data_IF_580404064990
#
_entry.id   IF_580404064990
#
_cell.length_a   1.000
_cell.length_b   1.000
_cell.length_c   1.000
_cell.angle_alpha   90.00
_cell.angle_beta   90.00
_cell.angle_gamma   90.00
#
_symmetry.space_group_name_H-M   'P 1'
#
loop_
_entity.id
_entity.type
_entity.pdbx_description
1 polymer ?
#
# COMPACT_ATOMS: atom_id res chain seq x y z
N UNK A 1 17.25 24.61 12.29
CA UNK A 1 16.21 25.56 11.88
C UNK A 1 16.93 26.28 10.76
N UNK A 2 16.95 25.59 9.33
CA UNK A 2 17.30 26.17 7.98
C UNK A 2 16.00 26.17 7.15
N UNK A 3 15.84 27.27 7.18
CA UNK A 3 15.24 27.65 5.41
C UNK A 3 14.12 26.82 5.16
N UNK A 4 12.74 27.08 5.30
CA UNK A 4 11.55 27.22 4.30
C UNK A 4 11.46 27.67 3.01
N UNK A 5 12.35 26.83 2.53
CA UNK A 5 11.91 26.66 0.90
C UNK A 5 10.54 25.96 0.82
N UNK A 6 9.78 26.39 -0.07
CA UNK A 6 8.63 25.54 0.40
C UNK A 6 8.87 24.19 -0.71
N UNK A 7 9.19 23.01 0.11
CA UNK A 7 9.59 22.01 -0.52
C UNK A 7 8.38 21.41 -1.54
N UNK A 8 8.68 21.65 -2.76
CA UNK A 8 8.54 20.99 -3.73
C UNK A 8 7.79 20.33 -3.93
N UNK A 9 6.74 19.02 -4.36
CA UNK A 9 6.40 18.16 -4.63
C UNK A 9 7.32 17.30 -5.33
N UNK A 10 7.69 15.89 -5.01
CA UNK A 10 9.21 15.09 -5.20
C UNK A 10 8.29 14.29 -6.72
N UNK A 11 6.67 14.47 -7.12
CA UNK A 11 6.58 13.81 -8.10
C UNK A 11 5.72 15.16 -8.95
N UNK A 12 6.32 16.65 -8.84
CA UNK A 12 5.17 17.70 -9.43
C UNK A 12 6.09 17.54 -10.97
N UNK A 13 4.48 17.74 -11.74
CA UNK A 13 4.83 17.52 -13.19
C UNK A 13 4.53 16.01 -13.77
N UNK A 14 4.49 14.92 -12.71
CA UNK A 14 4.66 13.55 -13.26
C UNK A 14 2.98 13.50 -13.64
N UNK A 15 2.93 12.91 -14.45
CA UNK A 15 1.28 12.57 -14.73
C UNK A 15 0.64 11.63 -14.99
N UNK A 16 -0.20 10.61 -14.17
CA UNK A 16 -0.51 9.38 -14.11
C UNK A 16 -1.92 9.10 -14.87
N UNK A 17 -2.15 8.16 -15.55
CA UNK A 17 -3.52 7.55 -15.49
C UNK A 17 -3.50 5.67 -14.95
N UNK A 18 -4.79 5.97 -14.14
CA UNK A 18 -4.86 4.78 -13.44
C UNK A 18 -6.05 4.22 -13.68
N UNK A 19 -6.06 2.89 -14.51
CA UNK A 19 -7.32 2.35 -14.79
C UNK A 19 -8.00 1.31 -13.85
N UNK A 20 -7.10 1.42 -12.38
CA UNK A 20 -7.27 0.11 -11.79
C UNK A 20 -8.28 0.66 -10.07
N UNK A 21 -9.36 -0.25 -10.12
CA UNK A 21 -10.76 0.26 -9.07
C UNK A 21 -10.32 0.23 -7.55
N UNK A 22 -9.50 -0.77 -7.07
CA UNK A 22 -9.14 -0.78 -5.64
C UNK A 22 -8.00 -1.71 -5.68
N UNK A 23 -7.72 -1.62 -4.50
CA UNK A 23 -6.57 -2.76 -3.99
C UNK A 23 -5.00 -2.02 -4.15
N UNK A 24 -4.10 -2.78 -4.80
CA UNK A 24 -2.55 -2.31 -5.06
C UNK A 24 -2.60 -1.16 -6.05
N UNK A 25 -3.04 -1.14 -7.41
CA UNK A 25 -3.33 0.12 -7.98
C UNK A 25 -3.33 1.38 -7.48
N UNK A 26 -4.65 1.00 -6.92
CA UNK A 26 -4.79 2.25 -6.02
C UNK A 26 -4.82 2.73 -5.30
N UNK A 27 -3.74 1.59 -4.46
CA UNK A 27 -2.88 2.11 -3.17
C UNK A 27 -1.24 2.93 -3.91
N UNK A 28 -0.62 1.74 -4.67
CA UNK A 28 0.31 3.13 -5.80
C UNK A 28 -0.17 4.21 -6.43
N UNK A 29 -1.48 4.62 -6.96
CA UNK A 29 -1.24 5.70 -7.05
C UNK A 29 -1.59 6.91 -6.58
N UNK A 30 -2.12 6.40 -5.00
CA UNK A 30 -2.86 7.44 -4.21
C UNK A 30 -1.25 7.77 -3.53
N UNK A 31 0.17 6.60 -3.30
CA UNK A 31 1.10 7.15 -2.81
C UNK A 31 1.75 7.73 -4.02
N UNK A 32 1.75 7.64 -5.35
CA UNK A 32 2.87 8.85 -5.95
C UNK A 32 1.79 10.55 -6.03
N UNK A 33 1.01 10.16 -5.86
CA UNK A 33 -0.04 11.53 -5.99
C UNK A 33 0.12 12.23 -4.63
N UNK A 34 0.19 11.39 -3.36
CA UNK A 34 1.03 11.87 -2.08
C UNK A 34 2.73 12.79 -2.53
N UNK A 35 3.29 12.11 -3.23
CA UNK A 35 4.47 12.87 -3.46
C UNK A 35 4.30 14.10 -4.56
N UNK A 36 3.14 14.15 -5.00
CA UNK A 36 2.87 15.19 -5.91
C UNK A 36 2.22 14.99 -7.48
N UNK A 37 2.40 13.75 -8.00
CA UNK A 37 2.16 13.25 -8.87
C UNK A 37 0.59 13.78 -9.41
N UNK A 38 -0.11 14.44 -10.72
CA UNK A 38 -1.36 14.54 -11.40
C UNK A 38 -1.57 13.12 -11.63
N UNK A 39 -2.69 12.52 -10.53
CA UNK A 39 -3.44 11.53 -10.87
C UNK A 39 -4.57 11.50 -11.60
N UNK A 40 -4.72 10.77 -12.91
CA UNK A 40 -6.18 10.86 -13.31
C UNK A 40 -6.57 9.28 -13.28
N UNK A 41 -8.17 9.39 -12.40
CA UNK A 41 -8.55 7.88 -12.19
C UNK A 41 -9.51 7.25 -13.70
N UNK A 42 -9.01 6.50 -13.99
CA UNK A 42 -9.39 6.23 -15.51
C UNK A 42 -11.03 5.09 -15.52
N UNK A 43 -11.80 5.16 -15.79
CA UNK A 43 -12.98 4.02 -15.74
C UNK A 43 -14.00 4.08 -17.18
N UNK A 44 -14.29 3.18 -17.00
CA UNK A 44 -15.18 2.85 -17.82
C UNK A 44 -16.92 3.81 -17.72
N UNK A 45 -17.06 3.75 -19.07
CA UNK A 45 -18.43 4.63 -19.16
C UNK A 45 -19.85 4.06 -18.66
N UNK A 46 -20.25 4.31 -17.59
CA UNK A 46 -21.61 3.48 -16.72
C UNK A 46 -22.48 2.94 -17.90
N UNK A 47 -22.62 1.55 -17.66
CA UNK A 47 -23.71 0.42 -18.78
C UNK A 47 -24.95 0.49 -17.57
N UNK A 48 -26.29 -0.09 -18.12
CA UNK A 48 -27.15 -0.54 -17.41
C UNK A 48 -27.03 -1.74 -17.37
N UNK A 49 -26.99 -2.00 -15.74
CA UNK A 49 -26.23 -3.70 -15.44
C UNK A 49 -25.02 -3.69 -15.21
N UNK A 50 -23.86 -2.55 -15.03
CA UNK A 50 -22.57 -2.72 -15.09
C UNK A 50 -22.37 -2.78 -13.40
N UNK A 51 -21.71 -3.80 -13.16
CA UNK A 51 -21.36 -3.82 -11.10
C UNK A 51 -20.34 -2.66 -11.48
N UNK A 52 -20.15 -1.77 -11.40
CA UNK A 52 -18.80 -0.71 -10.87
C UNK A 52 -19.03 -0.87 -9.81
N UNK A 53 -17.61 -0.71 -9.14
CA UNK A 53 -17.45 -0.97 -7.63
C UNK A 53 -17.19 0.71 -7.15
N UNK A 54 -17.71 1.18 -6.78
CA UNK A 54 -17.37 2.69 -6.06
C UNK A 54 -17.23 2.57 -4.53
N UNK A 55 -15.80 2.14 -4.15
CA UNK A 55 -15.46 2.63 -2.68
C UNK A 55 -15.93 3.80 -2.19
N UNK A 56 -16.34 3.72 -0.96
CA UNK A 56 -16.86 4.56 0.27
C UNK A 56 -16.00 5.52 -0.20
N UNK A 57 -16.17 7.01 0.09
CA UNK A 57 -15.41 8.30 0.12
C UNK A 57 -14.17 8.43 0.99
N UNK A 58 -14.15 7.43 2.19
CA UNK A 58 -13.40 7.17 3.43
C UNK A 58 -12.44 6.56 3.12
N UNK A 59 -12.77 5.15 2.35
CA UNK A 59 -11.72 4.03 1.36
C UNK A 59 -10.23 4.16 1.11
N UNK A 60 -9.41 4.48 1.87
CA UNK A 60 -8.03 4.72 1.07
C UNK A 60 -7.48 5.61 0.97
N UNK A 61 -8.05 6.72 1.95
CA UNK A 61 -8.32 8.00 1.78
C UNK A 61 -8.53 8.84 0.89
N UNK A 62 -9.88 8.36 -0.24
CA UNK A 62 -10.84 8.58 -1.11
C UNK A 62 -10.19 9.43 -2.28
N UNK A 63 -9.71 9.32 -2.75
CA UNK A 63 -8.96 9.42 -4.22
C UNK A 63 -9.17 11.00 -3.86
N UNK A 64 -8.42 11.51 -3.17
CA UNK A 64 -8.67 12.84 -2.46
C UNK A 64 -7.61 13.80 -3.60
N UNK A 65 -8.10 14.68 -4.39
CA UNK A 65 -7.92 15.32 -5.33
C UNK A 65 -7.24 14.65 -7.17
N UNK A 66 -7.83 13.70 -6.96
CA UNK A 66 -8.33 12.66 -8.62
C UNK A 66 -9.16 13.19 -9.27
N UNK A 67 -8.66 13.52 -10.72
CA UNK A 67 -9.61 14.19 -11.61
C UNK A 67 -10.10 12.76 -12.22
N UNK A 68 -11.09 12.31 -12.66
CA UNK A 68 -11.50 11.07 -13.35
C UNK A 68 -11.81 11.28 -14.92
N UNK A 69 -11.85 10.31 -15.50
CA UNK A 69 -11.65 10.21 -17.02
C UNK A 69 -12.86 8.47 -17.42
N UNK A 70 -13.90 8.62 -17.77
CA UNK A 70 -14.27 7.57 -18.68
C UNK A 70 -14.51 7.51 -19.70
N UNK A 71 -14.39 6.23 -19.99
CA UNK A 71 -14.19 5.55 -21.47
C UNK A 71 -15.15 4.29 -21.65
N UNK A 72 -15.33 4.47 -23.41
CA UNK A 72 -15.66 2.92 -23.33
C UNK A 72 -14.27 2.38 -24.29
N UNK A 73 -13.81 1.53 -23.88
CA UNK A 73 -12.22 1.46 -24.28
C UNK A 73 -12.73 -0.34 -25.17
N UNK A 74 -13.93 -0.46 -25.51
CA UNK A 74 -14.54 -1.86 -26.42
C UNK A 74 -14.84 -0.87 -27.50
N UNK A 75 -14.86 0.49 -27.65
CA UNK A 75 -15.41 1.15 -29.14
C UNK A 75 -14.02 1.59 -29.39
N UNK A 76 -13.84 1.46 -30.68
CA UNK A 76 -12.27 2.31 -31.22
C UNK A 76 -12.26 3.66 -31.11
N UNK A 77 -13.24 4.58 -30.92
CA UNK A 77 -13.43 6.10 -30.93
C UNK A 77 -12.97 6.31 -29.27
N UNK A 78 -13.70 5.08 -28.42
CA UNK A 78 -13.18 5.27 -27.22
C UNK A 78 -12.10 4.60 -26.60
N UNK A 79 -11.19 4.04 -27.12
CA UNK A 79 -10.27 3.79 -27.30
C UNK A 79 -8.91 4.48 -27.41
N UNK A 80 -8.94 5.35 -28.95
CA UNK A 80 -8.53 6.41 -29.50
C UNK A 80 -8.14 7.87 -29.16
N UNK A 81 -9.43 7.84 -28.36
CA UNK A 81 -9.45 9.19 -26.89
C UNK A 81 -8.92 8.81 -26.25
N UNK A 82 -8.83 7.53 -25.56
CA UNK A 82 -7.75 7.64 -24.11
C UNK A 82 -6.12 7.53 -24.80
N UNK A 83 -5.80 6.91 -25.89
CA UNK A 83 -5.00 6.79 -26.52
C UNK A 83 -4.05 8.43 -26.79
N UNK A 84 -4.95 9.43 -27.27
CA UNK A 84 -4.75 10.78 -26.89
C UNK A 84 -4.26 11.43 -25.59
N UNK A 85 -5.13 10.64 -24.19
CA UNK A 85 -4.45 11.10 -23.18
C UNK A 85 -3.16 10.27 -22.45
N UNK A 86 -3.04 9.42 -23.50
CA UNK A 86 -1.59 8.78 -22.84
C UNK A 86 -0.28 9.48 -23.68
N UNK A 87 -0.31 10.45 -24.64
CA UNK A 87 0.55 11.28 -25.19
C UNK A 87 1.22 12.09 -24.37
N UNK A 88 -0.04 12.63 -23.15
CA UNK A 88 0.88 13.68 -23.00
C UNK A 88 0.70 12.79 -21.07
N UNK A 89 0.69 11.28 -21.21
CA UNK A 89 0.85 11.07 -19.28
C UNK A 89 2.42 10.28 -19.02
N UNK A 90 2.79 10.45 -18.16
CA UNK A 90 4.18 9.66 -17.99
C UNK A 90 3.82 8.26 -17.58
N UNK A 91 2.97 8.14 -16.92
CA UNK A 91 2.42 6.39 -16.10
C UNK A 91 1.17 5.92 -16.61
N UNK A 92 0.87 5.13 -16.78
CA UNK A 92 -0.15 4.00 -17.12
C UNK A 92 -0.12 2.96 -16.37
N UNK A 93 -1.01 3.20 -14.86
CA UNK A 93 -1.14 1.95 -14.06
C UNK A 93 -2.81 1.06 -14.56
N UNK A 94 -2.54 -0.40 -14.33
CA UNK A 94 -3.69 -1.32 -14.73
C UNK A 94 -3.32 -2.12 -13.63
N UNK A 95 -4.37 -2.54 -13.73
CA UNK A 95 -5.20 -4.24 -12.57
C UNK A 95 -5.66 -4.92 -13.41
N UNK A 96 -5.84 -4.90 -14.80
CA UNK A 96 -6.65 -6.43 -15.57
C UNK A 96 -5.85 -7.34 -15.23
N UNK A 97 -6.38 -8.65 -15.53
CA UNK A 97 -6.12 -9.75 -15.88
C UNK A 97 -5.06 -9.73 -17.35
N UNK A 98 -3.85 -10.67 -17.28
CA UNK A 98 -3.11 -10.67 -17.86
C UNK A 98 -3.71 -10.82 -19.39
N UNK A 99 -3.44 -10.45 -20.37
CA UNK A 99 -3.95 -10.23 -21.60
C UNK A 99 -5.12 -9.41 -22.21
N UNK A 100 -5.45 -8.62 -21.09
CA UNK A 100 -6.81 -8.31 -21.00
C UNK A 100 -6.50 -6.35 -21.78
N UNK A 101 -5.74 -6.05 -21.54
CA UNK A 101 -5.26 -5.04 -22.23
C UNK A 101 -4.84 -4.97 -23.53
N UNK A 102 -4.32 -6.11 -24.01
CA UNK A 102 -3.40 -6.05 -25.11
C UNK A 102 -4.89 -6.27 -26.32
N UNK A 103 -6.21 -7.71 -25.80
CA UNK A 103 -7.32 -7.37 -26.02
C UNK A 103 -8.17 -6.18 -26.54
N UNK A 104 -7.47 -5.00 -25.48
CA UNK A 104 -8.66 -4.14 -25.75
C UNK A 104 -7.50 -2.81 -26.37
N UNK A 105 -6.17 -3.21 -27.29
CA UNK A 105 -6.02 -2.32 -27.69
C UNK A 105 -4.86 -1.21 -27.23
N UNK A 106 -4.66 -1.44 -25.96
CA UNK A 106 -3.87 -0.57 -24.79
C UNK A 106 -2.97 -1.23 -24.36
N UNK A 107 -2.38 -2.46 -24.67
CA UNK A 107 -0.91 -2.78 -24.21
C UNK A 107 0.05 -2.34 -24.07
N UNK A 108 0.85 -2.70 -24.04
CA UNK A 108 2.55 -1.76 -23.98
C UNK A 108 2.90 -1.15 -25.63
N UNK A 109 2.65 -1.79 -26.32
CA UNK A 109 3.35 -1.47 -27.27
C UNK A 109 2.05 -0.40 -28.56
N UNK A 110 0.59 -0.66 -27.98
CA UNK A 110 -0.15 0.32 -28.76
C UNK A 110 0.21 1.66 -27.24
N UNK A 111 0.11 1.74 -26.33
CA UNK A 111 0.67 3.15 -25.81
C UNK A 111 1.98 3.43 -26.06
N UNK A 112 3.01 2.58 -26.18
CA UNK A 112 4.17 3.34 -26.80
C UNK A 112 4.17 4.15 -28.23
N UNK A 113 3.32 3.22 -28.98
CA UNK A 113 3.13 3.66 -30.53
C UNK A 113 2.49 5.45 -30.14
N UNK A 114 1.50 5.51 -28.72
CA UNK A 114 1.44 6.62 -28.59
C UNK A 114 2.29 7.77 -28.18
N UNK A 115 3.36 7.13 -26.89
CA UNK A 115 4.14 7.50 -26.61
C UNK A 115 5.27 6.95 -26.36
N UNK A 116 6.44 6.88 -26.73
CA UNK A 116 7.69 6.34 -26.54
C UNK A 116 8.32 6.02 -25.22
N UNK A 117 8.27 7.27 -24.65
CA UNK A 117 8.40 7.39 -23.21
C UNK A 117 7.58 6.91 -22.05
N UNK A 118 6.63 6.41 -22.75
CA UNK A 118 5.56 6.05 -21.39
C UNK A 118 5.69 4.61 -20.19
N UNK A 119 5.56 4.86 -19.14
CA UNK A 119 5.59 3.62 -18.47
C UNK A 119 4.43 3.50 -17.99
N UNK A 120 3.90 1.61 -18.63
CA UNK A 120 3.08 0.96 -18.30
C UNK A 120 3.28 0.30 -16.46
N UNK A 121 2.42 0.46 -15.99
CA UNK A 121 2.88 -0.85 -14.56
C UNK A 121 1.34 -1.63 -14.85
N UNK A 122 1.88 -2.87 -14.77
CA UNK A 122 0.61 -4.12 -14.82
C UNK A 122 0.84 -4.55 -13.11
N UNK A 123 -0.21 -3.84 -12.55
CA UNK A 123 -0.44 -4.84 -10.99
C UNK A 123 -1.38 -5.94 -11.31
N UNK A 124 -0.89 -7.02 -11.43
CA UNK A 124 -1.85 -8.32 -11.17
C UNK A 124 -1.19 -9.36 -10.54
N UNK A 125 -2.31 -9.84 -10.33
CA UNK A 125 -2.28 -10.88 -8.95
C UNK A 125 -1.11 -11.76 -8.85
N UNK A 126 -1.08 -12.46 -10.25
CA UNK A 126 -0.07 -13.95 -9.87
C UNK A 126 1.14 -13.45 -10.96
N UNK A 127 1.23 -12.15 -11.36
CA UNK A 127 2.49 -11.38 -12.25
C UNK A 127 1.49 -11.73 -14.24
N UNK A 128 1.85 -11.18 -15.05
CA UNK A 128 1.64 -11.38 -16.28
C UNK A 128 2.35 -12.75 -16.87
N UNK A 129 3.10 -13.36 -16.41
CA UNK A 129 3.39 -14.53 -16.64
C UNK A 129 3.34 -15.78 -15.33
N UNK A 130 3.50 -17.30 -16.02
CA UNK A 130 3.71 -18.07 -14.82
C UNK A 130 2.26 -18.63 -15.15
N UNK A 131 2.86 -20.38 -14.36
CA UNK A 131 1.43 -21.09 -13.90
C UNK A 131 0.29 -20.72 -13.62
N UNK A 132 0.39 -19.50 -13.02
CA UNK A 132 -0.82 -18.87 -11.81
C UNK A 132 -1.63 -17.42 -12.24
N UNK A 133 -0.87 -17.04 -13.73
CA UNK A 133 -1.14 -16.17 -14.22
C UNK A 133 -2.78 -15.51 -14.16
N UNK A 134 -3.19 -16.65 -15.08
CA UNK A 134 -4.92 -16.62 -14.72
C UNK A 134 -5.67 -16.57 -13.59
N UNK A 135 -4.93 -16.48 -12.74
CA UNK A 135 -5.75 -16.60 -11.47
C UNK A 135 -6.42 -16.01 -10.65
N UNK A 136 -7.77 -15.97 -10.24
CA UNK A 136 -8.10 -14.78 -9.28
C UNK A 136 -7.70 -14.79 -7.78
N UNK A 137 -7.50 -13.52 -7.71
CA UNK A 137 -6.93 -13.37 -6.04
C UNK A 137 -7.51 -12.56 -5.19
N UNK A 138 -7.43 -12.06 -4.26
CA UNK A 138 -7.46 -10.93 -3.24
C UNK A 138 -5.89 -11.08 -2.39
N UNK A 139 -6.10 -10.07 -1.08
CA UNK A 139 -4.95 -9.96 -0.57
C UNK A 139 -4.89 -11.35 0.26
N UNK A 140 -5.87 -11.98 1.06
CA UNK A 140 -5.26 -13.19 1.88
C UNK A 140 -5.05 -14.56 0.96
N UNK A 141 -5.34 -14.83 -0.36
CA UNK A 141 -4.68 -15.50 -1.62
C UNK A 141 -3.05 -15.08 -1.75
N UNK A 142 -2.67 -14.44 -2.04
CA UNK A 142 -1.65 -13.77 -1.80
C UNK A 142 -0.85 -13.85 -0.98
N UNK A 143 -1.29 -13.80 0.25
CA UNK A 143 -1.09 -14.20 1.57
C UNK A 143 -0.30 -16.05 1.79
N UNK A 144 -1.84 -16.52 1.53
CA UNK A 144 -1.79 -17.82 1.69
C UNK A 144 -0.73 -18.82 0.79
N UNK A 145 -0.53 -17.94 -0.29
CA UNK A 145 0.77 -18.92 -1.52
C UNK A 145 2.22 -17.92 -1.18
N UNK A 146 2.38 -16.77 -0.68
CA UNK A 146 3.63 -16.69 -0.11
C UNK A 146 4.55 -17.57 1.46
N UNK A 147 3.07 -18.36 1.76
CA UNK A 147 3.74 -19.12 3.26
C UNK A 147 3.15 -18.29 4.60
N UNK A 148 3.07 -16.55 4.40
CA UNK A 148 2.99 -15.65 5.52
C UNK A 148 1.38 -16.30 6.39
N UNK A 149 0.48 -16.72 5.74
CA UNK A 149 -0.55 -17.14 6.26
C UNK A 149 0.12 -18.14 7.41
N UNK A 150 0.60 -19.56 6.78
CA UNK A 150 1.01 -20.56 7.67
C UNK A 150 2.11 -20.27 9.03
N UNK A 151 2.81 -19.03 8.64
CA UNK A 151 4.12 -18.58 9.35
C UNK A 151 3.00 -17.58 10.70
N UNK A 152 2.04 -17.01 10.35
CA UNK A 152 1.15 -16.87 11.28
C UNK A 152 0.73 -17.41 12.72
N UNK A 153 0.08 -16.64 13.79
CA UNK A 153 -0.24 -17.32 14.66
C UNK A 153 -1.40 -18.04 14.44
N UNK A 154 -1.96 -18.82 15.71
CA UNK A 154 -2.97 -20.06 15.37
C UNK A 154 -4.67 -19.26 16.09
N UNK A 155 -5.69 -19.36 15.56
CA UNK A 155 -7.03 -19.39 15.81
C UNK A 155 -7.41 -20.15 17.19
N UNK A 156 -7.93 -20.04 17.83
CA UNK A 156 -8.59 -21.06 19.45
C UNK A 156 -9.00 -22.49 18.03
N UNK A 157 -9.17 -22.53 17.07
CA UNK A 157 -9.66 -23.86 16.09
C UNK A 157 -8.80 -24.41 15.17
N UNK A 158 -7.74 -24.00 15.52
CA UNK A 158 -6.06 -24.39 14.83
C UNK A 158 -5.87 -23.86 13.47
N UNK A 159 -6.98 -22.73 13.11
CA UNK A 159 -6.26 -22.38 11.47
C UNK A 159 -5.77 -21.35 11.61
N UNK A 160 -5.23 -20.91 10.87
CA UNK A 160 -4.28 -19.47 10.69
C UNK A 160 -5.21 -18.30 10.93
N UNK A 161 -4.52 -17.20 11.72
CA UNK A 161 -5.05 -15.82 11.82
C UNK A 161 -5.16 -15.30 10.61
N UNK A 162 -6.06 -14.75 10.09
CA UNK A 162 -6.13 -13.62 9.06
C UNK A 162 -5.56 -12.31 9.19
N UNK A 163 -4.88 -11.80 9.02
CA UNK A 163 -3.99 -10.19 9.40
C UNK A 163 -5.36 -9.07 9.47
N UNK A 164 -5.23 -7.55 10.49
CA UNK A 164 -6.54 -7.15 10.24
C UNK A 164 -6.00 -5.86 9.16
N UNK A 165 -5.12 -5.73 8.11
CA UNK A 165 -5.01 -4.75 7.42
C UNK A 165 -5.10 -5.74 6.06
N UNK A 166 -5.45 -5.20 5.15
CA UNK A 166 -4.60 -5.78 3.48
C UNK A 166 -3.49 -5.72 3.22
N UNK A 167 -2.23 -6.53 3.95
CA UNK A 167 -1.13 -6.46 3.62
C UNK A 167 -0.77 -6.83 2.73
N UNK A 168 -1.04 -7.60 1.93
CA UNK A 168 -0.47 -7.87 0.65
C UNK A 168 -1.09 -6.09 -0.53
N UNK A 169 -2.27 -6.39 -0.44
CA UNK A 169 -2.67 -5.39 -1.37
C UNK A 169 -1.73 -4.23 -1.27
N UNK A 170 -1.56 -3.27 -0.06
CA UNK A 170 -0.73 -2.38 0.56
C UNK A 170 0.60 -2.50 0.28
N UNK A 171 1.63 -3.74 1.03
CA UNK A 171 2.62 -3.79 0.82
C UNK A 171 3.07 -4.64 0.00
N UNK A 172 2.54 -5.47 -0.31
CA UNK A 172 3.67 -6.24 -1.67
C UNK A 172 3.16 -6.15 -2.89
N UNK A 173 1.81 -5.24 -3.02
CA UNK A 173 1.42 -4.91 -4.39
C UNK A 173 1.94 -2.80 -4.38
N UNK A 174 0.79 -2.48 -3.57
CA UNK A 174 0.87 -1.06 -3.97
C UNK A 174 1.98 -0.46 -3.94
N UNK A 175 2.74 -0.88 -2.58
CA UNK A 175 4.37 -0.13 -2.60
C UNK A 175 5.21 -0.46 -3.48
N UNK A 176 5.30 -2.03 -4.06
CA UNK A 176 6.01 -2.32 -4.46
C UNK A 176 6.10 -1.77 -6.01
N UNK A 177 4.35 -1.69 -6.46
CA UNK A 177 4.10 -0.54 -7.62
C UNK A 177 4.86 0.45 -7.35
N UNK A 178 4.88 1.41 -6.78
CA UNK A 178 4.77 2.61 -6.62
C UNK A 178 6.55 2.88 -6.55
N UNK A 179 7.33 1.76 -5.74
CA UNK A 179 8.49 2.04 -6.05
C UNK A 179 9.17 1.69 -7.28
N UNK A 180 8.79 0.44 -7.93
CA UNK A 180 8.88 0.42 -9.08
C UNK A 180 8.58 1.28 -10.12
N UNK A 181 7.77 1.88 -10.40
CA UNK A 181 6.65 3.17 -10.98
C UNK A 181 8.24 4.22 -10.77
N UNK A 182 8.34 4.72 -9.41
CA UNK A 182 9.47 5.74 -9.03
C UNK A 182 10.74 5.65 -10.21
N UNK A 183 11.15 3.90 -9.81
CA UNK A 183 12.93 3.63 -10.06
C UNK A 183 12.85 4.05 -11.82
N UNK A 184 11.67 3.23 -12.40
CA UNK A 184 11.16 3.49 -13.65
C UNK A 184 11.43 5.26 -14.33
N UNK A 185 10.50 5.77 -13.60
CA UNK A 185 10.56 7.09 -13.87
C UNK A 185 12.43 8.31 -14.08
N UNK A 186 13.18 7.82 -12.81
CA UNK A 186 14.23 8.10 -12.36
C UNK A 186 15.43 7.30 -13.76
N UNK A 187 14.85 6.10 -13.97
CA UNK A 187 15.94 5.25 -14.89
C UNK A 187 15.89 6.22 -16.70
N UNK A 188 14.47 6.23 -17.31
CA UNK A 188 14.34 7.30 -17.90
C UNK A 188 14.44 8.74 -18.14
N UNK A 189 14.76 9.26 -17.16
CA UNK A 189 15.11 10.81 -17.03
C UNK A 189 16.66 10.63 -16.75
N UNK A 190 16.97 9.65 -16.53
CA UNK A 190 18.47 9.81 -16.51
C UNK A 190 19.24 9.86 -17.62
N UNK A 191 20.17 11.01 -17.61
CA UNK A 191 21.20 11.52 -18.45
C UNK A 191 21.80 10.20 -18.96
N UNK A 192 22.44 9.75 -20.18
CA UNK A 192 23.00 9.01 -21.10
C UNK A 192 24.21 9.02 -20.96
N UNK A 193 25.22 8.31 -19.90
CA UNK A 193 26.74 8.20 -20.24
C UNK A 193 27.16 7.97 -21.24
N UNK A 194 28.57 8.82 -21.45
CA UNK A 194 29.16 8.69 -22.88
C UNK A 194 29.38 6.88 -22.82
N UNK A 195 29.86 6.21 -21.90
CA UNK A 195 30.00 5.50 -21.75
C UNK A 195 29.08 3.96 -21.68
N UNK A 196 27.96 4.61 -22.21
CA UNK A 196 26.51 3.44 -21.80
C UNK A 196 26.91 2.66 -23.09
N UNK A 197 26.45 1.17 -22.65
CA UNK A 197 26.42 0.45 -24.14
C UNK A 197 25.23 0.59 -24.53
N UNK A 198 25.63 0.54 -26.23
CA UNK A 198 24.43 0.81 -27.31
C UNK A 198 23.56 0.27 -27.18
N UNK A 199 23.37 -0.70 -26.46
CA UNK A 199 22.18 -1.25 -26.43
C UNK A 199 21.42 -0.99 -25.17
N UNK A 200 21.63 -0.36 -24.36
CA UNK A 200 20.98 0.05 -23.13
C UNK A 200 20.15 1.39 -23.32
N UNK A 201 18.39 1.00 -23.04
CA UNK A 201 17.76 2.12 -23.51
C UNK A 201 18.42 3.46 -23.35
N UNK A 202 17.68 4.66 -24.69
CA UNK A 202 18.43 5.53 -24.45
C UNK A 202 17.54 6.04 -23.40
N UNK A 203 18.31 7.29 -22.68
CA UNK A 203 17.19 8.36 -22.37
C UNK A 203 16.38 8.50 -22.33
N UNK A 204 15.18 8.87 -22.14
CA UNK A 204 13.38 8.98 -22.02
C UNK A 204 12.73 8.24 -23.21
N UNK A 205 13.10 6.52 -23.23
CA UNK A 205 12.28 5.63 -22.93
C UNK A 205 11.95 5.02 -22.33
N UNK A 206 10.46 4.56 -22.24
CA UNK A 206 9.09 4.27 -21.34
C UNK A 206 9.91 2.51 -21.54
N UNK A 207 8.77 1.97 -20.44
CA UNK A 207 9.01 0.76 -20.22
C UNK A 207 8.02 -0.39 -19.74
N UNK A 208 7.67 -1.61 -20.01
CA UNK A 208 6.67 -2.37 -19.09
C UNK A 208 7.07 -2.87 -17.99
N UNK A 209 6.50 -2.48 -16.70
CA UNK A 209 6.65 -3.02 -15.44
C UNK A 209 5.59 -4.12 -15.25
N UNK A 210 5.61 -5.44 -14.96
CA UNK A 210 4.85 -6.58 -14.15
C UNK A 210 5.45 -6.49 -12.59
N UNK A 211 4.08 -5.95 -12.18
CA UNK A 211 4.16 -5.89 -10.85
C UNK A 211 2.96 -6.98 -10.33
N UNK A 212 3.79 -8.18 -9.52
CA UNK A 212 3.22 -9.35 -8.85
C UNK A 212 3.21 -9.24 -7.46
N UNK A 213 1.77 -9.12 -7.38
CA UNK A 213 1.31 -8.68 -5.68
C UNK A 213 1.84 -10.25 -5.10
N UNK A 214 1.55 -11.52 -5.55
CA UNK A 214 2.51 -12.29 -4.87
C UNK A 214 3.65 -12.76 -4.71
N UNK A 215 4.26 -11.50 -5.91
CA UNK A 215 5.83 -12.00 -6.04
C UNK A 215 6.07 -11.17 -4.22
N UNK A 216 5.56 -10.41 -4.73
CA UNK A 216 5.95 -9.18 -3.32
C UNK A 216 5.29 -9.66 -1.86
N UNK A 217 4.37 -11.04 -2.12
CA UNK A 217 3.89 -11.29 -0.85
C UNK A 217 5.56 -12.37 -0.21
N UNK A 218 5.53 -13.05 -1.46
CA UNK A 218 6.72 -13.84 -0.70
C UNK A 218 8.09 -13.29 -0.62
N UNK A 219 8.49 -12.24 -1.41
CA UNK A 219 9.56 -11.39 -0.95
C UNK A 219 9.50 -10.69 0.59
N UNK A 220 8.23 -10.69 1.24
CA UNK A 220 8.38 -10.14 2.63
C UNK A 220 8.52 -11.86 3.20
N UNK A 221 8.45 -12.64 2.87
CA UNK A 221 8.79 -13.93 3.41
C UNK A 221 10.18 -14.04 3.52
N UNK A 222 10.88 -13.33 2.83
CA UNK A 222 12.26 -13.56 2.81
C UNK A 222 13.17 -14.25 4.22
N UNK A 223 13.21 -13.64 5.06
CA UNK A 223 13.89 -14.15 6.01
C UNK A 223 13.40 -15.93 6.42
N UNK A 224 12.09 -16.04 6.38
CA UNK A 224 11.68 -17.55 6.52
C UNK A 224 11.88 -18.38 5.20
N UNK A 225 11.96 -17.61 4.19
CA UNK A 225 12.28 -18.38 3.05
C UNK A 225 13.97 -18.84 2.34
N UNK A 226 14.27 -17.94 3.32
CA UNK A 226 16.06 -17.74 2.74
C UNK A 226 16.63 -18.55 4.12
N UNK A 227 16.15 -18.89 5.24
CA UNK A 227 16.73 -20.22 5.72
C UNK A 227 15.84 -21.61 5.93
N UNK A 228 14.57 -21.85 5.08
CA UNK A 228 14.51 -23.13 4.67
C UNK A 228 15.19 -23.61 3.59
N UNK A 229 15.46 -22.31 2.22
CA UNK A 229 16.26 -22.65 1.19
C UNK A 229 17.85 -23.19 1.97
N UNK A 230 18.53 -22.43 2.76
CA UNK A 230 19.30 -22.15 3.15
C UNK A 230 19.89 -24.21 3.93
N UNK A 231 18.90 -24.37 4.53
CA UNK A 231 18.96 -25.18 5.61
C UNK A 231 18.13 -26.78 6.50
N UNK A 232 16.83 -26.42 4.68
CA UNK A 232 15.75 -26.74 4.83
C UNK A 232 14.99 -27.14 6.30
N UNK A 233 15.08 -25.95 7.48
CA UNK A 233 14.24 -26.11 7.99
C UNK A 233 13.07 -25.45 8.19
N UNK A 234 12.24 -26.44 7.87
CA UNK A 234 10.32 -25.63 7.71
C UNK A 234 10.45 -24.99 8.71
N UNK A 235 9.67 -23.57 8.75
CA UNK A 235 9.33 -22.30 9.71
C UNK A 235 7.98 -22.62 9.98
N UNK A 236 7.31 -21.82 10.95
CA UNK A 236 5.96 -21.96 11.47
C UNK A 236 6.01 -20.97 12.92
N UNK A 237 4.68 -20.76 12.85
CA UNK A 237 4.48 -20.19 13.95
C UNK A 237 4.82 -20.20 14.91
N UNK A 238 5.67 -18.89 16.29
CA UNK A 238 6.62 -19.34 16.86
C UNK A 238 8.03 -19.71 16.64
N UNK A 239 8.05 -19.93 15.29
CA UNK A 239 9.74 -19.82 15.07
C UNK A 239 11.04 -19.47 15.48
N UNK A 240 10.51 -17.74 15.51
CA UNK A 240 11.57 -17.06 15.62
C UNK A 240 10.96 -16.00 16.51
N UNK A 241 11.79 -15.17 17.04
CA UNK A 241 11.56 -14.15 18.06
C UNK A 241 10.57 -13.40 17.67
N UNK A 242 10.69 -13.04 16.42
CA UNK A 242 9.76 -11.43 16.03
C UNK A 242 8.24 -12.60 15.93
N UNK A 243 7.64 -13.92 16.31
CA UNK A 243 6.47 -14.60 15.92
C UNK A 243 6.25 -14.89 17.17
N UNK A 244 6.56 -14.62 18.26
CA UNK A 244 6.27 -14.96 19.79
C UNK A 244 7.03 -16.42 20.24
N UNK A 245 8.33 -16.89 19.37
CA UNK A 245 8.82 -17.70 20.20
C UNK A 245 9.12 -17.77 21.70
N UNK A 246 9.91 -16.51 22.02
CA UNK A 246 10.17 -15.88 23.46
C UNK A 246 9.19 -15.28 24.13
N UNK A 247 8.98 -15.42 25.53
CA UNK A 247 7.91 -14.70 25.91
C UNK A 247 8.14 -12.74 25.93
N UNK A 248 9.44 -12.68 25.25
CA UNK A 248 10.08 -11.42 25.74
C UNK A 248 9.20 -10.46 24.55
N UNK A 249 8.70 -11.45 23.41
CA UNK A 249 8.12 -10.77 22.51
C UNK A 249 6.81 -11.18 22.14
N UNK A 250 5.57 -10.77 22.67
CA UNK A 250 4.06 -11.37 22.49
C UNK A 250 3.22 -10.17 23.34
N UNK A 251 1.83 -10.51 23.11
CA UNK A 251 0.93 -9.93 24.39
C UNK A 251 0.16 -10.35 25.14
N UNK A 252 0.24 -9.99 26.26
CA UNK A 252 -0.31 -9.88 27.70
C UNK A 252 -1.92 -9.74 27.93
N UNK A 253 -2.80 -9.88 28.30
CA UNK A 253 -4.02 -9.31 28.57
C UNK A 253 -3.87 -8.78 30.04
N UNK A 254 -4.39 -7.89 30.50
CA UNK A 254 -4.29 -6.76 31.58
C UNK A 254 -5.95 -7.04 32.46
N UNK A 255 -5.82 -6.77 33.13
CA UNK A 255 -6.90 -6.67 34.09
C UNK A 255 -8.50 -6.09 33.58
N UNK A 256 -8.27 -5.61 33.23
CA UNK A 256 -9.42 -4.43 32.22
C UNK A 256 -9.82 -5.39 30.75
N UNK A 257 -9.63 -6.35 30.48
CA UNK A 257 -9.37 -7.23 29.72
C UNK A 257 -8.80 -6.74 28.44
N UNK A 258 -7.95 -5.38 28.41
CA UNK A 258 -7.35 -4.72 27.25
C UNK A 258 -5.62 -6.18 26.92
N UNK A 259 -5.28 -5.26 26.36
CA UNK A 259 -3.58 -6.02 25.98
C UNK A 259 -2.49 -4.88 25.66
N UNK A 260 -1.36 -5.43 26.44
CA UNK A 260 -0.09 -4.85 26.21
C UNK A 260 0.52 -5.79 25.24
N UNK A 261 1.48 -5.37 24.50
CA UNK A 261 2.89 -5.81 23.65
C UNK A 261 4.18 -5.96 24.28
N UNK A 262 4.74 -6.79 24.42
CA UNK A 262 6.12 -6.97 24.70
C UNK A 262 7.09 -7.26 23.64
N UNK A 263 7.92 -5.99 23.54
CA UNK A 263 9.41 -6.63 22.31
C UNK A 263 10.61 -6.38 22.99
N UNK A 264 10.39 -6.67 24.03
CA UNK A 264 12.09 -6.54 24.84
C UNK A 264 12.98 -7.41 24.44
N UNK A 265 13.38 -7.46 23.04
CA UNK A 265 14.47 -8.23 22.82
C UNK A 265 15.83 -8.42 23.21
N UNK A 266 16.23 -7.38 23.18
CA UNK A 266 17.47 -6.55 23.38
C UNK A 266 17.56 -6.76 25.21
N UNK A 267 18.62 -7.78 25.99
CA UNK A 267 18.76 -8.13 27.43
C UNK A 267 18.54 -6.95 28.19
N UNK A 268 18.65 -5.94 27.44
CA UNK A 268 18.53 -4.48 28.97
C UNK A 268 17.18 -4.60 29.06
N UNK A 269 16.38 -4.09 27.91
CA UNK A 269 15.61 -3.73 27.96
C UNK A 269 14.09 -5.17 28.20
N UNK A 270 15.07 -5.91 28.51
CA UNK A 270 14.28 -7.44 28.95
C UNK A 270 14.25 -7.19 30.43
N UNK A 271 16.08 -7.23 30.91
CA UNK A 271 16.18 -7.17 32.57
C UNK A 271 15.13 -6.22 32.92
N UNK A 272 15.29 -4.35 32.47
CA UNK A 272 14.78 -3.77 32.74
C UNK A 272 13.14 -3.70 33.18
N UNK A 273 12.63 -4.32 32.38
CA UNK A 273 11.01 -4.92 32.20
C UNK A 273 10.71 -6.31 33.45
N UNK A 274 11.90 -7.11 33.57
CA UNK A 274 11.71 -8.03 34.31
C UNK A 274 11.96 -7.46 36.09
N UNK A 275 12.92 -6.48 36.35
CA UNK A 275 12.96 -6.06 37.43
C UNK A 275 11.87 -4.94 37.85
N UNK A 276 11.31 -4.15 37.11
CA UNK A 276 9.87 -3.63 37.42
C UNK A 276 8.74 -4.01 37.06
N UNK A 277 8.38 -5.40 36.88
CA UNK A 277 7.46 -6.64 37.19
C UNK A 277 7.75 -7.59 38.48
N UNK A 278 8.85 -7.18 38.91
CA UNK A 278 9.37 -8.09 39.69
C UNK A 278 9.29 -9.35 39.65
N UNK A 279 10.24 -9.81 38.46
CA UNK A 279 10.70 -11.02 37.68
C UNK A 279 12.11 -11.14 37.56
N UNK A 280 12.78 -10.42 38.69
CA UNK A 280 14.49 -10.43 38.26
C UNK A 280 15.21 -12.14 38.04
N UNK A 281 14.09 -13.11 38.74
CA UNK A 281 14.80 -14.01 38.20
C UNK A 281 14.74 -14.51 36.88
N UNK A 282 13.85 -14.38 35.86
CA UNK A 282 14.15 -14.81 34.72
C UNK A 282 15.01 -13.94 33.71
N UNK A 283 15.98 -13.10 34.14
CA UNK A 283 16.45 -12.40 33.33
C UNK A 283 17.76 -12.83 32.31
N UNK A 284 18.41 -13.66 32.81
CA UNK A 284 19.11 -14.85 32.47
C UNK A 284 18.63 -16.00 31.76
N UNK A 285 17.33 -16.24 31.94
CA UNK A 285 16.48 -16.79 31.30
C UNK A 285 15.71 -16.67 29.72
N UNK A 286 16.05 -15.55 28.95
CA UNK A 286 15.41 -14.74 28.33
C UNK A 286 14.93 -15.30 27.16
N UNK A 287 15.93 -16.48 26.40
CA UNK A 287 16.30 -17.31 25.44
C UNK A 287 16.46 -18.86 25.52
N UNK A 288 15.85 -18.69 26.89
CA UNK A 288 16.12 -20.84 27.37
C UNK A 288 14.90 -21.09 26.96
N UNK A 289 14.61 -21.76 25.90
CA UNK A 289 13.58 -22.47 25.28
C UNK A 289 12.90 -23.57 26.47
N UNK A 290 13.88 -24.03 27.38
CA UNK A 290 12.59 -24.77 28.38
C UNK A 290 11.60 -23.97 29.66
N UNK A 291 12.51 -22.70 29.90
CA UNK A 291 11.46 -21.94 30.67
C UNK A 291 10.49 -20.86 30.17
N UNK A 292 10.44 -21.01 28.77
CA UNK A 292 9.38 -19.67 28.09
C UNK A 292 8.09 -20.31 28.54
N UNK A 293 7.47 -21.25 28.74
CA UNK A 293 6.04 -20.95 29.25
C UNK A 293 6.37 -20.67 30.83
N UNK A 294 7.07 -20.64 31.43
CA UNK A 294 6.77 -20.84 32.66
C UNK A 294 7.44 -19.00 32.97
N UNK A 295 7.97 -18.65 32.05
CA UNK A 295 8.03 -16.76 32.12
C UNK A 295 6.89 -16.65 31.24
N UNK A 296 6.41 -17.07 30.58
CA UNK A 296 5.14 -16.23 29.76
C UNK A 296 3.94 -16.57 30.55
N UNK A 297 3.51 -17.39 31.42
CA UNK A 297 2.77 -17.27 32.86
C UNK A 297 2.99 -16.46 33.56
N UNK A 298 4.36 -16.19 34.25
CA UNK A 298 4.47 -15.42 35.35
C UNK A 298 4.33 -14.14 34.62
N UNK A 299 4.99 -13.04 33.37
CA UNK A 299 4.25 -11.98 33.33
C UNK A 299 2.92 -11.97 32.34
N UNK A 300 2.20 -13.29 32.22
CA UNK A 300 0.81 -12.70 32.10
C UNK A 300 -0.02 -12.83 33.48
N UNK A 301 0.55 -13.43 34.46
CA UNK A 301 0.01 -13.43 35.63
C UNK A 301 0.31 -11.80 36.71
N UNK A 302 1.40 -11.00 35.67
CA UNK A 302 1.77 -10.14 36.83
C UNK A 302 0.48 -8.81 35.45
N UNK A 303 0.83 -9.05 34.38
CA UNK A 303 0.30 -8.08 33.70
C UNK A 303 -1.09 -7.83 33.80
N UNK A 304 -1.90 -9.21 34.50
CA UNK A 304 -3.51 -9.75 34.72
C UNK A 304 -4.29 -9.01 36.15
N UNK A 305 -2.71 -8.23 36.68
CA UNK A 305 -3.02 -7.53 38.25
C UNK A 305 -3.53 -6.31 38.15
N UNK A 306 -3.27 -5.51 36.63
CA UNK A 306 -3.73 -3.79 36.66
C UNK A 306 -4.10 -3.43 34.88
N UNK A 307 -4.71 -2.84 34.93
CA UNK A 307 -5.65 -2.38 34.01
C UNK A 307 -4.41 -2.27 32.65
N UNK A 308 -4.67 -1.86 31.51
CA UNK A 308 -3.61 -2.02 30.45
C UNK A 308 -2.77 -0.05 30.36
N UNK A 309 -3.48 0.87 31.22
CA UNK A 309 -2.84 1.87 31.07
C UNK A 309 -2.00 2.19 32.31
N UNK A 310 -2.10 1.67 32.89
CA UNK A 310 -1.41 1.57 34.15
C UNK A 310 -0.01 1.16 34.23
N UNK A 311 0.33 -0.35 33.25
CA UNK A 311 1.60 -0.39 32.96
C UNK A 311 2.15 -0.23 31.44
N UNK A 312 1.19 1.00 30.75
CA UNK A 312 2.15 1.80 30.16
C UNK A 312 2.19 2.91 30.47
N UNK A 313 1.87 3.38 31.18
CA UNK A 313 2.62 4.66 32.32
C UNK A 313 3.74 3.95 32.78
N UNK A 314 3.81 2.88 33.62
CA UNK A 314 5.03 2.34 34.21
C UNK A 314 6.10 2.25 33.53
N UNK A 315 6.25 1.12 32.23
CA UNK A 315 6.66 0.44 31.51
C UNK A 315 7.12 0.96 30.27
N UNK A 316 6.28 2.16 29.59
CA UNK A 316 6.60 2.30 28.38
C UNK A 316 7.79 3.54 27.93
N UNK A 317 7.98 4.78 29.39
CA UNK A 317 8.56 5.15 29.50
C UNK A 317 9.79 5.02 29.54
N UNK A 318 9.93 3.44 30.17
CA UNK A 318 11.22 2.62 31.17
C UNK A 318 12.52 1.82 30.18
N UNK A 319 12.29 2.00 28.96
CA UNK A 319 13.30 1.42 28.34
C UNK A 319 12.66 -0.24 28.45
N UNK A 320 11.15 -0.70 28.32
CA UNK A 320 11.63 -2.05 28.49
C UNK A 320 10.65 -2.72 27.48
N UNK A 321 10.57 -1.65 26.11
CA UNK A 321 9.68 -2.06 24.65
C UNK A 321 8.02 -2.45 24.96
N UNK A 322 7.27 -1.92 26.32
CA UNK A 322 6.47 -2.37 26.24
C UNK A 322 5.02 -1.13 25.44
N UNK A 323 4.15 -1.56 25.21
CA UNK A 323 2.78 -0.76 24.15
C UNK A 323 2.00 -1.37 24.39
N UNK A 324 0.48 -0.29 24.94
CA UNK A 324 -0.27 -0.10 23.89
C UNK A 324 -0.97 -1.32 23.23
N UNK A 325 -1.61 -2.27 23.16
CA UNK A 325 -2.58 -3.20 21.94
C UNK A 325 -3.59 -1.85 21.89
N UNK A 326 -4.02 -1.01 20.76
CA UNK A 326 -4.92 -0.12 21.18
C UNK A 326 -6.04 -0.55 20.26
N UNK A 327 -6.81 0.00 20.24
CA UNK A 327 -8.26 0.08 18.99
C UNK A 327 -8.54 1.32 18.06
N UNK A 328 -8.55 1.11 16.78
CA UNK A 328 -8.89 1.99 15.97
C UNK A 328 -9.20 3.57 16.42
N UNK A 329 -9.84 3.84 17.40
CA UNK A 329 -10.38 4.95 17.96
C UNK A 329 -9.27 5.51 18.81
N UNK A 330 -8.65 4.45 19.70
CA UNK A 330 -7.61 5.03 20.54
C UNK A 330 -6.20 5.71 19.99
N UNK A 331 -5.68 4.77 18.66
CA UNK A 331 -4.58 5.48 17.94
C UNK A 331 -4.89 6.31 17.09
N UNK A 332 -5.83 6.88 17.06
CA UNK A 332 -6.56 8.04 16.16
C UNK A 332 -6.18 8.93 17.47
N UNK A 333 -6.39 8.58 18.80
CA UNK A 333 -6.84 9.72 19.49
C UNK A 333 -5.67 10.07 20.71
N UNK A 334 -4.63 9.04 20.09
CA UNK A 334 -3.26 9.28 20.87
C UNK A 334 -2.52 10.81 20.64
N UNK A 335 -2.25 11.77 21.68
CA UNK A 335 -1.14 12.49 21.50
C UNK A 335 0.13 12.14 20.51
N UNK A 336 0.60 11.16 20.56
CA UNK A 336 1.77 10.66 19.45
C UNK A 336 1.46 10.54 17.82
N UNK A 337 0.43 10.16 18.11
CA UNK A 337 -0.31 10.41 16.26
C UNK A 337 -0.84 12.18 15.93
N UNK A 338 -1.29 12.48 17.03
CA UNK A 338 -1.84 14.44 16.53
C UNK A 338 -0.14 15.11 16.43
N UNK A 339 0.39 14.68 17.01
CA UNK A 339 1.84 15.56 17.13
C UNK A 339 2.37 15.27 16.15
N UNK A 340 2.26 13.76 15.78
CA UNK A 340 2.98 13.48 14.14
C UNK A 340 1.84 13.86 12.92
N UNK A 341 0.69 14.57 13.07
CA UNK A 341 0.05 14.91 12.09
C UNK A 341 -0.50 13.67 11.19
N UNK A 342 -0.84 12.62 11.95
CA UNK A 342 -0.61 11.41 11.17
C UNK A 342 -2.45 11.07 10.63
N UNK A 343 -3.54 12.06 11.50
CA UNK A 343 -4.93 12.93 11.47
C UNK A 343 -5.36 13.86 10.81
N UNK A 344 -5.99 13.86 9.15
CA UNK A 344 -5.75 15.33 8.81
C UNK A 344 -7.73 15.34 8.77
N UNK A 345 -7.64 16.87 8.27
CA UNK A 345 -9.03 17.11 7.56
C UNK A 345 -9.11 17.19 6.39
N UNK A 346 -10.50 16.34 6.00
CA UNK A 346 -11.21 16.10 4.64
C UNK A 346 -12.37 16.24 4.39
N UNK A 347 -12.41 17.05 3.32
CA UNK A 347 -13.83 17.63 2.68
C UNK A 347 -14.54 16.53 1.61
N UNK A 348 -15.47 15.92 1.81
CA UNK A 348 -16.23 14.95 0.29
C UNK A 348 -17.14 15.83 0.62
N UNK A 349 -17.36 16.03 -1.24
CA UNK A 349 -18.49 16.98 -2.10
C UNK A 349 -20.34 16.17 -1.99
N UNK A 350 -19.92 15.31 -1.64
CA UNK A 350 -21.05 14.88 -0.93
C UNK A 350 -21.35 14.65 0.67
N UNK A 351 -20.56 14.02 0.91
CA UNK A 351 -20.83 14.04 2.65
C UNK A 351 -20.05 15.13 3.74
N UNK A 352 -19.66 16.54 3.18
CA UNK A 352 -19.25 17.62 3.74
C UNK A 352 -17.71 17.29 4.36
N UNK A 353 -17.62 17.82 6.18
CA UNK A 353 -16.27 17.73 6.73
C UNK A 353 -15.62 16.12 7.10
N UNK A 354 -14.82 15.77 7.14
CA UNK A 354 -14.67 14.80 8.10
C UNK A 354 -13.34 14.83 8.13
N UNK A 355 -12.49 13.67 9.05
CA UNK A 355 -11.06 13.24 9.54
C UNK A 355 -11.03 11.92 8.89
N UNK A 356 -9.31 11.97 8.19
CA UNK A 356 -8.97 10.71 7.40
C UNK A 356 -7.35 10.67 7.93
N UNK A 357 -6.73 9.05 7.42
CA UNK A 357 -5.17 9.24 7.31
C UNK A 357 -4.96 9.82 6.40
N UNK A 358 -3.87 10.34 6.72
CA UNK A 358 -2.55 12.01 6.21
C UNK A 358 -1.28 10.73 5.68
N UNK A 359 -1.14 11.26 4.59
CA UNK A 359 0.20 10.58 3.63
C UNK A 359 1.10 10.40 4.96
N UNK A 360 1.36 8.63 4.98
CA UNK A 360 2.48 8.72 6.42
C UNK A 360 3.80 8.20 5.66
N UNK A 361 4.22 8.96 4.51
CA UNK A 361 5.44 8.59 4.27
C UNK A 361 6.17 10.01 4.14
N UNK A 362 7.98 9.72 4.42
CA UNK A 362 8.56 10.35 4.58
C UNK A 362 8.70 11.83 3.28
N UNK A 363 8.89 13.15 3.25
CA UNK A 363 9.29 13.64 2.02
C UNK A 363 7.93 14.06 1.17
N UNK A 364 6.63 14.47 1.74
CA UNK A 364 5.32 14.16 0.96
C UNK A 364 5.35 15.82 1.47
N UNK A 365 4.71 16.62 0.56
CA UNK A 365 4.25 17.87 1.09
C UNK A 365 2.47 17.92 1.34
N UNK A 366 1.78 18.45 2.36
CA UNK A 366 0.40 18.27 2.42
C UNK A 366 0.28 19.54 1.72
N UNK A 367 -1.32 19.41 0.88
CA UNK A 367 -2.02 20.98 0.82
C UNK A 367 -2.10 21.84 1.53
N UNK A 368 -2.42 22.96 1.17
CA UNK A 368 -2.81 24.64 2.07
C UNK A 368 -4.19 23.65 1.99
N UNK A 369 -4.94 23.62 3.63
CA UNK A 369 -6.46 23.11 3.95
C UNK A 369 -6.58 22.06 4.11
N UNK A 370 -7.63 21.38 3.97
CA UNK A 370 -8.46 19.96 4.23
C UNK A 370 -8.15 19.49 2.72
N UNK A 371 -8.00 18.03 2.69
CA UNK A 371 -8.21 17.42 1.80
C UNK A 371 -9.35 17.38 0.89
N UNK A 372 -9.48 17.40 -0.36
CA UNK A 372 -10.62 17.32 -0.67
C UNK A 372 -10.97 16.11 -1.60
N UNK A 373 -12.12 15.34 -1.21
CA UNK A 373 -12.66 14.43 -1.93
C UNK A 373 -13.54 14.48 -2.95
N UNK A 374 -13.51 14.24 -3.98
CA UNK A 374 -14.57 14.27 -5.07
C UNK A 374 -15.87 13.79 -5.16
N UNK A 375 -16.80 14.38 -5.83
CA UNK A 375 -17.92 13.56 -6.48
C UNK A 375 -17.64 12.36 -7.13
N UNK A 376 -18.07 11.25 -6.45
CA UNK A 376 -17.76 9.63 -7.21
C UNK A 376 -18.81 9.70 -8.86
N UNK A 377 -19.47 10.63 -9.17
CA UNK A 377 -20.03 10.88 -10.44
C UNK A 377 -19.53 11.67 -10.93
N UNK A 378 -18.69 13.19 -10.64
CA UNK A 378 -17.98 13.53 -11.41
C UNK A 378 -16.99 13.29 -12.15
N UNK A 379 -16.99 13.68 -13.48
CA UNK A 379 -16.12 13.44 -14.77
C UNK A 379 -15.56 14.70 -14.93
N UNK A 380 -14.06 14.78 -15.62
CA UNK A 380 -13.39 15.76 -16.12
C UNK A 380 -13.14 15.17 -17.75
N UNK A 381 -13.60 14.23 -18.03
CA UNK A 381 -13.44 13.74 -19.33
C UNK A 381 -12.80 14.72 -20.51
N UNK A 382 -14.10 15.49 -20.77
CA UNK A 382 -14.22 16.24 -21.35
C UNK A 382 -13.24 17.47 -21.62
N UNK A 383 -13.04 18.22 -20.56
CA UNK A 383 -11.43 19.29 -19.90
C UNK A 383 -10.42 18.23 -20.24
N UNK A 384 -10.38 17.01 -19.85
CA UNK A 384 -8.92 16.78 -20.07
C UNK A 384 -8.41 16.13 -21.66
N UNK A 385 -9.25 16.01 -22.17
CA UNK A 385 -9.32 15.58 -23.50
C UNK A 385 -8.75 16.77 -24.72
N UNK A 386 -9.91 17.85 -24.09
CA UNK A 386 -9.40 19.23 -24.60
C UNK A 386 -7.78 19.56 -24.27
N UNK A 387 -7.45 19.38 -23.00
CA UNK A 387 -6.10 19.87 -22.46
C UNK A 387 -5.14 19.21 -23.20
N UNK A 388 -5.72 17.52 -23.32
CA UNK A 388 -4.85 16.91 -24.61
C UNK A 388 -4.42 17.10 -25.91
N UNK A 389 -5.33 18.18 -26.27
CA UNK A 389 -5.83 18.79 -27.72
C UNK A 389 -6.48 17.94 -28.54
N UNK A 390 -7.45 17.67 -28.07
CA UNK A 390 -8.74 17.10 -28.81
C UNK A 390 -9.33 18.26 -29.65
N UNK A 391 -9.92 18.36 -30.66
CA UNK A 391 -10.82 19.25 -30.78
C UNK A 391 -12.28 19.26 -29.94
N UNK A 392 -12.93 20.66 -30.03
CA UNK A 392 -14.42 20.71 -29.26
C UNK A 392 -14.85 19.48 -29.92
N UNK A 393 -15.56 20.07 -31.38
CA UNK A 393 -16.28 19.03 -32.21
C UNK A 393 -16.89 17.78 -31.76
N UNK A 394 -15.01 16.81 -31.85
CA UNK A 394 -14.82 15.75 -31.67
C UNK A 394 -15.27 15.09 -30.07
N UNK A 395 -15.12 16.03 -29.53
CA UNK A 395 -14.84 15.50 -27.79
C UNK A 395 -16.29 15.75 -27.81
N UNK A 396 -17.09 16.91 -28.73
CA UNK A 396 -19.07 16.92 -28.30
C UNK A 396 -19.47 15.03 -29.28
N UNK A 397 -19.11 14.84 -30.26
CA UNK A 397 -19.30 13.72 -31.12
C UNK A 397 -19.31 12.57 -30.30
N UNK A 398 -18.30 12.35 -29.50
CA UNK A 398 -17.63 11.31 -28.65
C UNK A 398 -18.96 11.43 -27.52
N UNK A 399 -19.09 12.42 -26.73
CA UNK A 399 -20.36 12.27 -25.68
C UNK A 399 -21.39 12.22 -26.34
N UNK A 400 -22.19 12.43 -27.46
CA UNK A 400 -23.17 12.14 -27.73
C UNK A 400 -23.84 11.16 -28.00
N UNK A 401 -22.16 10.01 -28.59
CA UNK A 401 -21.93 8.47 -29.38
C UNK A 401 -22.15 7.79 -27.86
N UNK A 402 -22.02 8.46 -26.51
CA UNK A 402 -21.60 7.65 -25.05
C UNK A 402 -20.63 6.89 -24.84
N UNK A 403 -19.71 7.28 -25.66
CA UNK A 403 -18.45 6.59 -25.52
C UNK A 403 -17.37 7.27 -24.86
N UNK A 404 -17.79 8.20 -24.25
CA UNK A 404 -16.98 8.65 -23.57
C UNK A 404 -17.90 9.38 -22.34
N UNK A 405 -17.87 9.97 -20.77
CA UNK A 405 -18.73 10.32 -20.25
C UNK A 405 -18.12 11.35 -19.21
#
# INVERSE_FOLDING_TARGET
MGTDAAQRPALEGVRVLDLGAVGPAARASRILADYGAAVTKVGAVPRAGGVQITPPYYAYSGNRGMPRALFDLKDAAGRDAFLALVAGADVVIESFRPGVVDRLGIGYDDLRSANPSIILCSTSGYGQEGPRRDWAGHDVNYLATSGFLDCSGRRGDGRPALPGATVADIAAGGMQAAMAIMAALLRRDRPVSANSDPEEPGAQEGEHIDVSISDGAFTMMSLYVDEYLATGVEPGPGHYILTGRYACYDTYRCSDGRFVSVGAIEPRFWANLCELLGLAQYVDAQTDDAAQDEIREALAAVFATRPRDHWVDLLGPADTCVAPVNTVAAAVADPHTEARGLVVDAVSATDGPFRQSAPGWAGTVPPEGAYEVREPTATDTERLLVEAGLDGPRVDDLLQRGVIA
#
